data_IF_114101763674
#
_entry.id   IF_114101763674
#
_cell.length_a   1.000
_cell.length_b   1.000
_cell.length_c   1.000
_cell.angle_alpha   90.00
_cell.angle_beta   90.00
_cell.angle_gamma   90.00
#
_symmetry.space_group_name_H-M   'P 1'
#
loop_
_entity.id
_entity.type
_entity.pdbx_description
1 polymer ?
#
# COMPACT_ATOMS: atom_id res chain seq x y z
N UNK A 1 -13.91 86.53 -18.75
CA UNK A 1 -14.05 85.50 -17.50
C UNK A 1 -12.86 84.63 -16.92
N UNK A 2 -11.67 84.99 -16.60
CA UNK A 2 -11.48 84.87 -14.85
C UNK A 2 -11.02 84.04 -14.47
N UNK A 3 -9.55 83.97 -14.20
CA UNK A 3 -8.16 83.78 -13.14
C UNK A 3 -8.52 82.11 -12.44
N UNK A 4 -7.47 81.51 -12.59
CA UNK A 4 -6.45 81.06 -11.72
C UNK A 4 -6.75 80.09 -10.47
N UNK A 5 -6.60 79.11 -10.28
CA UNK A 5 -5.51 78.39 -9.71
C UNK A 5 -6.38 77.96 -8.08
N UNK A 6 -6.39 77.22 -7.15
CA UNK A 6 -5.32 76.71 -5.98
C UNK A 6 -6.17 75.17 -5.48
N UNK A 7 -5.06 74.57 -5.44
CA UNK A 7 -4.71 73.87 -3.85
C UNK A 7 -5.26 73.73 -2.84
N UNK A 8 -5.87 73.39 -1.90
CA UNK A 8 -5.44 73.37 -0.77
C UNK A 8 -6.12 71.95 0.46
N UNK A 9 -5.09 71.34 1.03
CA UNK A 9 -4.89 69.87 1.99
C UNK A 9 -6.11 70.61 3.28
N UNK A 10 -5.63 69.42 4.08
CA UNK A 10 -6.09 69.49 5.68
C UNK A 10 -7.66 68.48 5.54
N UNK A 11 -7.13 67.20 6.58
CA UNK A 11 -6.40 66.53 7.37
C UNK A 11 -6.92 64.84 7.86
N UNK A 12 -6.03 64.12 8.47
CA UNK A 12 -6.15 62.96 8.75
C UNK A 12 -6.86 62.89 10.10
N UNK A 13 -8.31 62.56 10.92
CA UNK A 13 -8.03 62.00 11.91
C UNK A 13 -9.31 61.56 12.64
N UNK A 14 -9.47 60.32 12.89
CA UNK A 14 -10.62 59.87 13.97
C UNK A 14 -10.76 58.25 13.85
N UNK A 15 -10.09 57.48 14.53
CA UNK A 15 -10.20 55.92 14.32
C UNK A 15 -11.58 55.38 14.83
N UNK A 16 -12.42 54.51 14.08
CA UNK A 16 -13.07 53.96 15.12
C UNK A 16 -12.80 52.74 15.09
N UNK A 17 -12.35 51.97 16.18
CA UNK A 17 -11.58 50.05 15.89
C UNK A 17 -12.84 48.91 16.00
N UNK A 18 -14.19 49.38 16.38
CA UNK A 18 -15.22 48.57 16.47
C UNK A 18 -15.36 47.73 15.11
N UNK A 19 -15.37 48.31 14.29
CA UNK A 19 -16.33 47.70 12.63
C UNK A 19 -15.62 46.72 12.42
N UNK A 20 -13.70 46.51 12.54
CA UNK A 20 -13.29 45.46 11.98
C UNK A 20 -13.27 44.39 12.42
N UNK A 21 -13.84 43.82 14.06
CA UNK A 21 -14.04 42.39 14.20
C UNK A 21 -14.63 41.76 13.52
N UNK A 22 -16.12 42.15 13.38
CA UNK A 22 -17.08 41.33 12.51
C UNK A 22 -16.80 40.61 11.10
N UNK A 23 -16.03 41.51 10.58
CA UNK A 23 -15.04 41.24 9.33
C UNK A 23 -14.20 40.22 9.24
N UNK A 24 -13.38 39.94 10.72
CA UNK A 24 -12.39 38.78 10.69
C UNK A 24 -13.60 37.73 11.32
N UNK A 25 -14.10 37.89 12.39
CA UNK A 25 -15.35 36.43 12.66
C UNK A 25 -16.00 35.76 11.15
N UNK A 26 -16.17 36.97 10.24
CA UNK A 26 -16.93 36.25 9.24
C UNK A 26 -16.23 35.95 8.14
N UNK A 27 -15.05 35.95 8.20
CA UNK A 27 -14.36 35.63 7.53
C UNK A 27 -13.35 34.59 7.85
N UNK A 28 -13.15 34.37 8.85
CA UNK A 28 -12.54 32.84 9.82
C UNK A 28 -13.84 32.23 10.07
N UNK A 29 -15.09 32.64 10.13
CA UNK A 29 -16.10 31.30 10.15
C UNK A 29 -16.07 30.93 8.77
N UNK A 30 -16.31 31.49 7.75
CA UNK A 30 -16.22 31.05 5.84
C UNK A 30 -14.50 30.00 5.69
N UNK A 31 -14.03 30.91 6.24
CA UNK A 31 -12.61 30.28 6.33
C UNK A 31 -12.89 28.03 6.81
N UNK A 32 -13.36 29.09 8.15
CA UNK A 32 -13.22 27.52 9.00
C UNK A 32 -14.58 26.55 8.31
N UNK A 33 -15.98 27.29 7.67
CA UNK A 33 -17.02 26.83 7.01
C UNK A 33 -16.12 26.04 5.09
N UNK A 34 -15.26 26.58 4.90
CA UNK A 34 -14.77 25.98 3.55
C UNK A 34 -13.74 25.11 4.30
N UNK A 35 -12.48 25.13 5.24
CA UNK A 35 -12.43 23.51 5.87
C UNK A 35 -12.94 22.69 6.14
N UNK A 36 -14.51 23.20 6.95
CA UNK A 36 -15.27 22.00 7.00
C UNK A 36 -16.22 21.22 6.01
N UNK A 37 -16.38 22.18 5.31
CA UNK A 37 -17.13 21.81 3.50
C UNK A 37 -15.78 20.98 2.87
N UNK A 38 -14.54 21.27 2.91
CA UNK A 38 -13.53 20.51 2.27
C UNK A 38 -13.64 19.00 2.89
N UNK A 39 -13.72 18.66 4.44
CA UNK A 39 -13.67 17.74 4.92
C UNK A 39 -14.99 16.62 4.69
N UNK A 40 -16.01 17.18 4.70
CA UNK A 40 -17.29 16.90 4.32
C UNK A 40 -17.53 16.17 2.50
N UNK A 41 -16.58 17.06 1.88
CA UNK A 41 -16.81 16.78 0.06
C UNK A 41 -15.54 15.98 -0.19
N UNK A 42 -14.29 15.62 1.19
CA UNK A 42 -13.32 15.48 0.84
C UNK A 42 -12.85 13.87 -0.02
N UNK A 43 -14.05 13.13 0.64
CA UNK A 43 -14.56 11.41 -0.07
C UNK A 43 -14.98 11.66 -1.76
N UNK A 44 -15.91 12.48 -1.71
CA UNK A 44 -16.63 12.82 -2.81
C UNK A 44 -15.64 13.14 -4.00
N UNK A 45 -14.92 14.25 -3.49
CA UNK A 45 -13.72 14.71 -4.49
C UNK A 45 -12.79 13.41 -4.62
N UNK A 46 -12.32 12.79 -4.00
CA UNK A 46 -11.03 11.79 -4.20
C UNK A 46 -11.97 11.02 -5.63
N UNK A 47 -13.03 10.46 -5.47
CA UNK A 47 -13.86 9.46 -6.21
C UNK A 47 -14.22 10.42 -7.34
N UNK A 48 -14.55 11.77 -7.45
CA UNK A 48 -14.30 12.66 -8.71
C UNK A 48 -13.00 12.96 -9.33
N UNK A 49 -12.14 12.37 -8.77
CA UNK A 49 -10.70 12.52 -9.59
C UNK A 49 -10.83 11.18 -9.93
N UNK A 50 -11.26 9.94 -9.37
CA UNK A 50 -10.84 8.79 -10.10
C UNK A 50 -11.92 8.76 -11.18
N UNK A 51 -12.96 9.15 -11.35
CA UNK A 51 -13.88 9.30 -12.52
C UNK A 51 -13.43 9.76 -13.48
N UNK A 52 -12.75 11.47 -12.97
CA UNK A 52 -11.70 12.24 -13.96
C UNK A 52 -10.44 11.23 -14.62
N UNK A 53 -9.88 10.89 -14.35
CA UNK A 53 -8.24 10.50 -14.52
C UNK A 53 -9.02 9.05 -15.79
N UNK A 54 -10.11 8.19 -15.35
CA UNK A 54 -10.58 6.69 -15.75
C UNK A 54 -11.25 7.80 -17.73
N UNK A 55 -11.79 8.90 -17.48
CA UNK A 55 -12.24 9.57 -18.56
C UNK A 55 -11.26 9.92 -19.72
N UNK A 56 -9.99 10.55 -18.76
CA UNK A 56 -8.88 10.63 -19.51
C UNK A 56 -7.70 9.97 -20.08
N UNK A 57 -7.70 8.70 -19.61
CA UNK A 57 -6.98 7.64 -19.71
C UNK A 57 -7.49 7.18 -21.18
N UNK A 58 -6.29 7.05 -22.07
CA UNK A 58 -6.44 6.46 -23.25
C UNK A 58 -6.38 5.17 -23.27
N UNK A 59 -5.14 4.78 -23.03
CA UNK A 59 -5.44 2.65 -22.85
C UNK A 59 -6.46 2.72 -21.53
N UNK A 60 -7.87 1.94 -22.19
CA UNK A 60 -8.73 0.85 -21.15
C UNK A 60 -8.17 -0.23 -20.78
N UNK A 61 -6.96 -1.26 -21.15
CA UNK A 61 -6.87 -2.07 -21.27
C UNK A 61 -6.09 -2.47 -19.55
N UNK A 62 -5.52 -1.34 -19.25
CA UNK A 62 -4.69 -1.38 -17.92
C UNK A 62 -5.42 -1.14 -16.83
N UNK A 63 -4.90 -1.39 -15.29
CA UNK A 63 -5.47 -0.48 -14.36
C UNK A 63 -5.36 0.88 -14.66
N UNK A 64 -6.44 1.66 -13.81
CA UNK A 64 -5.76 2.68 -13.24
C UNK A 64 -5.08 3.04 -11.89
N UNK A 65 -3.99 3.37 -12.23
CA UNK A 65 -2.85 3.63 -10.61
C UNK A 65 -3.49 5.28 -10.41
N UNK A 66 -3.42 5.78 -8.70
CA UNK A 66 -3.12 6.35 -8.38
C UNK A 66 -1.72 7.26 -8.58
N UNK A 67 -0.78 6.85 -9.50
CA UNK A 67 0.60 7.45 -9.32
C UNK A 67 0.69 8.37 -10.61
N UNK A 68 1.14 9.40 -9.99
CA UNK A 68 1.38 10.27 -11.39
C UNK A 68 1.99 9.82 -12.79
N UNK A 69 3.30 9.37 -12.67
CA UNK A 69 4.34 9.11 -13.41
C UNK A 69 3.53 7.54 -14.43
N UNK A 70 2.55 7.25 -13.67
CA UNK A 70 1.84 5.91 -14.80
C UNK A 70 0.65 6.97 -15.92
N UNK A 71 0.81 8.27 -15.81
CA UNK A 71 0.11 8.59 -16.99
C UNK A 71 1.23 9.38 -18.21
N UNK A 72 1.28 8.65 -19.35
CA UNK A 72 2.11 9.17 -20.52
C UNK A 72 2.29 10.52 -20.69
N UNK A 73 1.10 11.39 -20.09
CA UNK A 73 0.97 12.72 -20.61
C UNK A 73 1.64 13.19 -19.71
N UNK A 74 1.73 13.01 -18.50
CA UNK A 74 2.95 13.47 -17.48
C UNK A 74 4.34 13.50 -17.60
N UNK A 75 4.63 12.51 -18.53
CA UNK A 75 6.37 12.51 -18.97
C UNK A 75 6.95 13.72 -20.25
N UNK A 76 5.80 14.18 -20.49
CA UNK A 76 6.42 14.87 -21.94
C UNK A 76 6.72 16.37 -21.71
N UNK A 77 6.41 16.47 -20.07
CA UNK A 77 7.09 17.85 -19.49
C UNK A 77 8.58 18.25 -18.93
N UNK A 78 9.34 16.90 -18.39
CA UNK A 78 10.59 16.98 -17.64
C UNK A 78 12.02 16.47 -18.72
N UNK A 79 12.83 17.90 -19.38
CA UNK A 79 13.94 17.47 -19.88
C UNK A 79 14.76 17.12 -18.54
N UNK A 80 15.07 15.44 -18.38
CA UNK A 80 15.41 14.57 -17.66
C UNK A 80 15.22 13.03 -17.79
N UNK A 81 16.16 12.62 -17.38
CA UNK A 81 15.98 11.36 -17.15
C UNK A 81 14.83 10.27 -17.61
N UNK A 82 14.87 9.63 -18.24
CA UNK A 82 14.12 8.85 -18.75
C UNK A 82 13.33 7.89 -17.05
N UNK A 83 12.11 7.78 -16.54
CA UNK A 83 11.77 6.93 -15.32
C UNK A 83 11.72 5.82 -15.85
N UNK A 84 12.33 5.24 -15.27
CA UNK A 84 12.47 3.61 -15.25
C UNK A 84 11.28 2.52 -15.09
N UNK A 85 10.53 2.81 -15.86
CA UNK A 85 9.31 1.55 -15.17
C UNK A 85 9.03 0.28 -15.63
N UNK A 86 8.60 -0.57 -14.51
CA UNK A 86 8.19 -1.55 -14.00
C UNK A 86 6.40 -2.19 -13.83
N UNK A 87 6.14 -2.74 -14.69
CA UNK A 87 5.05 -3.53 -14.65
C UNK A 87 4.15 -2.14 -14.82
N UNK A 88 4.30 -1.22 -15.82
CA UNK A 88 3.75 -0.36 -15.53
C UNK A 88 3.12 0.73 -14.80
N UNK A 89 4.52 1.19 -13.47
CA UNK A 89 4.76 1.61 -12.45
C UNK A 89 6.15 2.01 -12.72
N UNK A 90 6.47 3.31 -11.96
CA UNK A 90 8.12 3.80 -11.39
C UNK A 90 8.46 2.56 -10.48
N UNK A 91 9.80 1.78 -11.22
CA UNK A 91 10.27 1.28 -10.40
C UNK A 91 10.37 1.11 -8.82
N UNK A 92 11.12 2.68 -8.44
CA UNK A 92 11.38 3.21 -7.12
C UNK A 92 10.56 4.25 -7.24
N UNK A 93 10.43 4.51 -5.31
CA UNK A 93 9.33 5.36 -4.76
C UNK A 93 9.71 6.19 -5.05
N UNK A 94 11.29 7.20 -5.49
CA UNK A 94 11.70 8.59 -5.63
C UNK A 94 11.07 9.01 -7.04
N UNK A 95 10.49 8.28 -8.20
CA UNK A 95 10.24 8.81 -9.63
C UNK A 95 8.43 8.72 -9.16
N UNK A 96 7.80 8.17 -8.07
CA UNK A 96 6.69 8.40 -8.02
C UNK A 96 5.58 9.68 -7.21
N UNK A 97 4.70 10.13 -7.45
CA UNK A 97 3.83 11.24 -6.67
C UNK A 97 2.52 10.67 -6.75
N UNK A 98 1.68 11.12 -5.55
CA UNK A 98 0.29 10.87 -5.74
C UNK A 98 -0.42 11.83 -6.70
N UNK A 99 -1.23 11.57 -7.11
CA UNK A 99 -2.18 12.00 -8.07
C UNK A 99 -2.53 13.20 -7.41
N UNK A 100 -3.47 13.04 -5.75
CA UNK A 100 -4.32 13.47 -5.31
C UNK A 100 -3.21 14.32 -4.31
N UNK A 101 -1.95 14.44 -4.24
CA UNK A 101 -0.67 15.12 -2.91
C UNK A 101 -0.90 16.28 -2.89
N UNK A 102 -1.51 17.28 -4.02
CA UNK A 102 -2.25 18.54 -3.46
C UNK A 102 -3.35 18.76 -2.52
N UNK A 103 -4.22 17.98 -2.69
CA UNK A 103 -5.19 17.93 -1.90
C UNK A 103 -4.92 17.79 -0.41
N UNK A 104 -3.76 16.45 -0.24
CA UNK A 104 -3.35 15.97 0.58
C UNK A 104 -2.49 17.14 1.56
N UNK A 105 -1.90 17.98 0.87
CA UNK A 105 -0.77 19.24 1.38
C UNK A 105 -1.22 20.19 1.99
N UNK A 106 -3.29 20.81 1.21
CA UNK A 106 -3.98 21.42 1.86
C UNK A 106 -4.27 20.58 3.34
N UNK A 107 -4.42 19.81 3.50
CA UNK A 107 -5.16 19.06 4.39
C UNK A 107 -4.58 18.38 5.54
N UNK A 108 -3.25 18.28 5.60
CA UNK A 108 -2.34 17.54 7.00
C UNK A 108 -1.67 18.99 7.39
N UNK A 109 -1.98 20.19 7.15
CA UNK A 109 -1.47 21.54 8.05
C UNK A 109 -1.95 20.86 9.58
N UNK A 110 -2.76 20.50 10.32
CA UNK A 110 -3.34 20.47 11.25
C UNK A 110 -3.95 19.38 11.38
N UNK A 111 -3.59 18.57 12.78
CA UNK A 111 -3.42 17.34 12.85
C UNK A 111 -4.78 16.90 13.29
N UNK A 112 -5.61 17.17 13.37
CA UNK A 112 -7.34 17.24 13.71
C UNK A 112 -7.74 16.74 11.88
N UNK A 113 -7.35 18.00 11.52
CA UNK A 113 -8.14 17.84 9.77
C UNK A 113 -7.92 16.66 9.22
N UNK A 114 -5.97 16.34 9.48
CA UNK A 114 -5.18 15.79 8.36
C UNK A 114 -5.51 14.22 8.93
N UNK A 115 -5.72 13.86 10.75
CA UNK A 115 -6.61 12.61 10.56
C UNK A 115 -7.98 12.28 10.48
N UNK A 116 -8.88 13.29 11.09
CA UNK A 116 -10.14 13.22 9.60
C UNK A 116 -9.63 12.80 8.31
N UNK A 117 -8.99 13.31 7.57
CA UNK A 117 -9.10 13.05 6.56
C UNK A 117 -8.56 11.45 6.39
N UNK A 118 -7.47 11.37 6.66
CA UNK A 118 -6.90 9.83 6.68
C UNK A 118 -8.37 9.16 6.69
N UNK A 119 -8.84 9.00 8.06
CA UNK A 119 -10.22 8.16 8.49
C UNK A 119 -10.97 8.10 7.56
N UNK A 120 -11.52 9.24 6.54
CA UNK A 120 -12.62 9.11 6.18
C UNK A 120 -12.11 8.91 4.67
N UNK A 121 -10.95 8.61 4.05
CA UNK A 121 -10.43 8.14 2.99
C UNK A 121 -10.28 6.35 3.16
N UNK A 122 -9.84 5.75 4.34
CA UNK A 122 -9.89 4.67 4.74
C UNK A 122 -10.82 3.90 4.93
N UNK A 123 -11.84 4.44 5.58
CA UNK A 123 -13.02 4.23 5.55
C UNK A 123 -13.45 3.87 4.55
N UNK A 124 -13.02 4.33 2.88
CA UNK A 124 -13.35 3.89 2.05
C UNK A 124 -13.18 2.11 1.90
N UNK A 125 -12.49 1.54 2.16
CA UNK A 125 -12.08 0.18 2.36
C UNK A 125 -12.93 -0.70 3.52
N UNK A 126 -13.66 -0.13 4.52
CA UNK A 126 -14.56 -0.85 5.32
C UNK A 126 -15.73 -1.41 4.68
N UNK A 127 -16.15 -2.65 5.55
CA UNK A 127 -17.89 -2.83 4.59
C UNK A 127 -18.43 -2.22 5.21
N UNK A 128 -18.63 -1.33 6.36
CA UNK A 128 -19.87 -0.26 6.66
C UNK A 128 -19.88 0.91 6.18
N UNK A 129 -19.04 1.13 5.02
CA UNK A 129 -19.02 2.10 3.89
C UNK A 129 -20.28 1.94 3.08
N UNK A 130 -21.26 2.96 3.14
CA UNK A 130 -22.27 3.17 2.27
C UNK A 130 -21.80 3.55 0.69
N UNK A 131 -20.73 3.56 0.12
CA UNK A 131 -20.55 3.99 -0.85
C UNK A 131 -19.79 2.74 -1.37
N UNK A 132 -20.31 1.77 -2.11
CA UNK A 132 -19.20 0.41 -2.52
C UNK A 132 -18.76 0.95 -4.01
N UNK A 133 -17.04 0.83 -3.62
CA UNK A 133 -15.89 1.13 -4.53
C UNK A 133 -15.91 -0.18 -5.83
N UNK A 134 -15.51 0.61 -6.45
CA UNK A 134 -14.77 -0.73 -7.35
C UNK A 134 -13.26 -1.16 -7.09
N UNK A 135 -12.91 -2.33 -7.26
CA UNK A 135 -11.69 -2.71 -6.60
C UNK A 135 -10.17 -2.07 -7.98
N UNK A 136 -10.98 -1.13 -8.79
CA UNK A 136 -10.10 -0.91 -9.51
C UNK A 136 -9.60 0.76 -8.31
N UNK A 137 -11.24 1.20 -8.13
CA UNK A 137 -11.25 2.29 -7.11
C UNK A 137 -10.20 2.38 -5.75
N UNK A 138 -10.45 0.60 -5.35
CA UNK A 138 -9.79 1.15 -4.46
C UNK A 138 -8.35 0.95 -4.59
N UNK A 139 -7.84 0.27 -5.87
CA UNK A 139 -6.88 0.28 -6.11
C UNK A 139 -5.87 1.63 -6.47
N UNK A 140 -6.72 2.49 -6.96
CA UNK A 140 -6.04 3.76 -6.85
C UNK A 140 -6.57 4.52 -5.90
N UNK A 141 -6.87 4.36 -4.96
CA UNK A 141 -7.06 4.80 -3.36
C UNK A 141 -5.79 4.65 -2.60
N UNK A 142 -5.44 3.38 -2.30
CA UNK A 142 -4.33 2.90 -1.92
C UNK A 142 -3.17 3.20 -2.68
N UNK A 143 -2.84 3.12 -4.03
CA UNK A 143 -1.97 4.00 -4.86
C UNK A 143 -1.83 5.48 -4.31
N UNK A 144 -2.59 6.68 -4.05
CA UNK A 144 -2.10 7.72 -3.51
C UNK A 144 -2.01 7.92 -1.83
N UNK A 145 -2.94 7.34 -0.69
CA UNK A 145 -2.26 6.65 0.64
C UNK A 145 -0.70 6.35 0.64
N UNK A 146 -0.10 5.36 0.22
CA UNK A 146 0.87 4.73 -0.59
C UNK A 146 2.16 6.09 -0.67
N UNK A 147 1.52 6.64 -1.38
CA UNK A 147 2.55 7.95 -2.24
C UNK A 147 2.18 9.37 -1.16
N UNK A 148 1.49 9.66 -0.34
CA UNK A 148 0.71 10.85 0.82
C UNK A 148 2.38 11.21 0.68
N UNK A 149 2.69 12.59 0.79
CA UNK A 149 3.75 13.11 1.18
C UNK A 149 4.04 13.39 2.75
N UNK A 150 3.73 12.42 3.44
CA UNK A 150 3.93 12.36 4.67
C UNK A 150 5.05 13.62 5.36
N UNK A 151 5.39 14.25 6.20
CA UNK A 151 6.11 14.94 7.22
C UNK A 151 6.44 14.97 8.50
N UNK A 152 5.22 14.18 9.43
CA UNK A 152 5.68 13.89 11.05
C UNK A 152 5.69 12.28 11.00
N UNK A 153 5.99 11.39 11.83
CA UNK A 153 5.57 10.56 12.26
C UNK A 153 3.98 10.00 12.46
N UNK A 154 3.52 11.05 13.06
CA UNK A 154 2.06 10.87 13.38
C UNK A 154 0.93 10.26 12.13
N UNK A 155 1.79 11.20 10.83
CA UNK A 155 1.12 10.22 9.73
C UNK A 155 0.86 8.89 9.39
N UNK A 156 1.87 8.37 8.83
CA UNK A 156 2.34 7.47 8.14
C UNK A 156 1.74 6.33 9.85
N UNK A 157 2.10 6.40 10.77
CA UNK A 157 1.74 5.28 12.21
C UNK A 157 0.08 5.30 12.20
N UNK A 158 -0.54 7.04 12.29
CA UNK A 158 -1.71 6.74 11.87
C UNK A 158 -2.33 5.74 11.15
N UNK A 159 -2.13 6.37 10.00
CA UNK A 159 -2.77 5.34 8.76
C UNK A 159 -2.19 3.89 8.60
N UNK A 160 -1.27 3.17 9.44
CA UNK A 160 -1.13 1.80 9.41
C UNK A 160 -2.13 1.40 10.95
N UNK A 161 -2.16 2.20 12.34
CA UNK A 161 -3.14 1.37 12.73
C UNK A 161 -4.72 1.61 12.57
N UNK A 162 -5.25 2.57 12.00
CA UNK A 162 -6.15 2.69 11.15
C UNK A 162 -6.73 1.70 10.18
N UNK A 163 -5.59 0.79 9.05
CA UNK A 163 -5.60 -0.41 8.61
C UNK A 163 -5.30 -1.47 9.92
N UNK A 164 -5.26 -1.58 10.63
CA UNK A 164 -4.95 -2.77 11.10
C UNK A 164 -6.81 -2.92 12.25
N UNK A 165 -7.18 -1.76 12.39
CA UNK A 165 -8.71 -1.77 12.55
C UNK A 165 -9.77 -2.25 12.33
N UNK A 166 -9.39 -1.56 10.48
CA UNK A 166 -10.19 -1.78 9.55
C UNK A 166 -10.23 -3.55 9.50
N UNK A 167 -9.25 -4.06 9.01
CA UNK A 167 -8.46 -5.11 8.50
C UNK A 167 -9.09 -6.42 9.93
N UNK A 168 -9.09 -5.76 11.26
CA UNK A 168 -9.55 -6.61 12.12
C UNK A 168 -10.68 -6.73 12.22
N UNK A 169 -11.49 -5.99 12.20
CA UNK A 169 -13.09 -5.85 11.89
C UNK A 169 -13.71 -6.78 10.98
N UNK A 170 -13.45 -6.24 9.83
CA UNK A 170 -13.87 -6.32 8.43
C UNK A 170 -13.47 -7.34 7.99
N UNK A 171 -12.44 -7.99 8.65
CA UNK A 171 -11.97 -9.77 8.32
C UNK A 171 -12.49 -10.60 8.93
N UNK A 172 -12.89 -10.37 9.84
CA UNK A 172 -13.77 -10.96 10.77
C UNK A 172 -15.05 -11.43 10.46
N UNK A 173 -15.86 -10.61 9.85
CA UNK A 173 -16.99 -10.04 8.91
C UNK A 173 -17.08 -10.58 7.84
N UNK A 174 -15.96 -10.76 7.12
CA UNK A 174 -16.28 -11.55 5.89
C UNK A 174 -15.96 -13.20 6.28
N UNK A 175 -14.72 -13.58 7.15
CA UNK A 175 -15.01 -14.86 7.28
C UNK A 175 -15.95 -15.42 8.01
N UNK A 176 -16.92 -14.74 8.89
CA UNK A 176 -18.23 -15.36 9.11
C UNK A 176 -19.16 -15.68 7.76
N UNK A 177 -19.15 -14.16 6.82
CA UNK A 177 -19.96 -14.37 5.72
C UNK A 177 -19.46 -15.27 4.55
N UNK A 178 -18.03 -16.28 4.99
CA UNK A 178 -17.76 -16.87 4.09
C UNK A 178 -18.37 -18.55 4.65
N UNK A 179 -18.34 -18.44 5.96
CA UNK A 179 -19.11 -20.10 6.64
C UNK A 179 -20.15 -19.98 6.59
N UNK A 180 -21.47 -18.42 6.20
CA UNK A 180 -23.01 -18.46 5.94
C UNK A 180 -23.18 -18.98 5.01
N UNK A 181 -22.07 -18.88 3.81
CA UNK A 181 -22.34 -19.07 2.43
C UNK A 181 -21.97 -20.59 1.88
N UNK A 182 -21.32 -21.62 2.91
CA UNK A 182 -20.84 -22.94 2.74
C UNK A 182 -22.32 -23.84 3.27
N UNK A 183 -22.49 -24.74 2.50
CA UNK A 183 -23.76 -25.78 2.21
C UNK A 183 -23.01 -26.63 4.01
N UNK A 184 -24.38 -26.94 4.70
CA UNK A 184 -23.82 -27.21 6.07
C UNK A 184 -23.25 -28.55 6.36
N UNK A 185 -23.19 -28.81 7.28
CA UNK A 185 -22.46 -30.27 6.80
C UNK A 185 -23.48 -31.37 6.91
N UNK A 186 -23.09 -32.38 6.83
CA UNK A 186 -23.95 -33.77 7.22
C UNK A 186 -24.00 -33.92 8.47
N UNK A 187 -25.54 -34.28 8.84
CA UNK A 187 -25.81 -34.16 10.43
C UNK A 187 -25.04 -35.73 11.16
N UNK A 188 -24.48 -36.31 10.23
CA UNK A 188 -23.49 -37.61 10.72
C UNK A 188 -22.42 -37.52 11.32
N UNK A 189 -21.56 -36.28 10.84
CA UNK A 189 -20.39 -35.61 10.46
C UNK A 189 -19.74 -35.12 12.37
N UNK A 190 -19.02 -35.80 12.86
CA UNK A 190 -18.39 -35.60 14.24
C UNK A 190 -18.32 -34.14 14.42
N UNK A 191 -18.19 -33.22 15.49
CA UNK A 191 -18.15 -32.13 16.03
C UNK A 191 -16.53 -32.04 15.49
N UNK A 192 -16.16 -31.01 14.87
CA UNK A 192 -14.68 -31.04 14.73
C UNK A 192 -14.65 -29.53 14.99
N UNK A 193 -13.50 -29.23 15.72
CA UNK A 193 -12.80 -27.87 16.20
C UNK A 193 -12.77 -26.99 14.98
N UNK A 194 -13.36 -25.82 15.42
CA UNK A 194 -13.10 -24.46 14.79
C UNK A 194 -12.17 -24.24 13.24
N UNK A 195 -10.89 -24.67 13.97
CA UNK A 195 -9.69 -24.50 13.51
C UNK A 195 -9.51 -25.57 12.21
N UNK A 196 -9.90 -27.07 12.80
CA UNK A 196 -9.70 -27.69 11.64
C UNK A 196 -10.91 -27.75 10.65
N UNK A 197 -12.32 -27.14 10.54
CA UNK A 197 -13.26 -26.43 9.88
C UNK A 197 -12.93 -25.89 8.62
N UNK A 198 -11.67 -25.28 8.94
CA UNK A 198 -10.71 -24.30 7.33
C UNK A 198 -9.75 -24.91 7.11
N UNK A 199 -10.46 -26.18 6.65
CA UNK A 199 -9.43 -27.07 5.43
C UNK A 199 -9.96 -26.59 3.90
N UNK A 200 -8.88 -26.59 2.59
CA UNK A 200 -9.54 -26.35 1.76
C UNK A 200 -10.46 -27.47 1.03
N UNK A 201 -9.86 -28.78 1.38
CA UNK A 201 -10.40 -29.83 0.74
C UNK A 201 -11.93 -29.79 1.43
N UNK A 202 -12.50 -29.63 2.62
CA UNK A 202 -13.82 -29.67 3.33
C UNK A 202 -14.48 -28.00 2.74
N UNK A 203 -13.96 -27.06 2.13
CA UNK A 203 -14.50 -26.05 2.25
C UNK A 203 -15.08 -26.54 0.44
N UNK A 204 -13.95 -26.52 -0.16
CA UNK A 204 -14.45 -27.23 -1.67
C UNK A 204 -15.72 -28.01 -1.91
N UNK A 205 -15.91 -28.85 -0.66
CA UNK A 205 -16.46 -30.18 -0.64
C UNK A 205 -18.00 -29.70 -0.12
N UNK A 206 -17.89 -28.35 0.06
CA UNK A 206 -19.34 -27.24 0.75
C UNK A 206 -19.26 -26.14 0.06
N UNK A 207 -18.93 -25.79 -1.29
CA UNK A 207 -19.34 -24.85 -2.12
C UNK A 207 -20.60 -24.97 -2.30
N UNK A 208 -21.52 -24.41 -2.39
CA UNK A 208 -22.85 -23.91 -2.79
C UNK A 208 -22.93 -24.10 -4.38
N UNK A 209 -23.85 -24.61 -5.33
CA UNK A 209 -24.37 -24.45 -6.69
C UNK A 209 -23.59 -23.30 -7.38
N UNK A 210 -24.61 -21.70 -6.60
CA UNK A 210 -24.41 -20.78 -6.84
C UNK A 210 -23.14 -19.98 -5.73
N UNK A 211 -22.44 -19.52 -6.67
CA UNK A 211 -20.98 -19.11 -5.90
C UNK A 211 -21.22 -17.99 -5.76
N UNK A 212 -21.82 -17.24 -5.96
CA UNK A 212 -21.99 -15.28 -6.51
C UNK A 212 -21.76 -14.70 -5.46
N UNK A 213 -22.04 -15.18 -4.16
CA UNK A 213 -22.03 -14.70 -2.66
C UNK A 213 -20.28 -14.98 -2.04
N UNK A 214 -19.97 -15.78 -2.80
CA UNK A 214 -18.49 -16.14 -1.76
C UNK A 214 -17.57 -15.39 -2.89
N UNK A 215 -17.94 -15.28 -4.16
CA UNK A 215 -17.20 -14.06 -5.42
C UNK A 215 -17.37 -12.98 -4.43
N UNK A 216 -18.57 -12.48 -3.89
CA UNK A 216 -18.74 -11.09 -3.21
C UNK A 216 -17.86 -11.07 -2.07
N UNK A 217 -17.75 -12.03 -1.45
CA UNK A 217 -16.93 -12.52 -0.21
C UNK A 217 -15.35 -12.07 -0.77
N UNK A 218 -15.19 -12.60 -1.57
CA UNK A 218 -13.90 -13.01 -2.39
C UNK A 218 -13.27 -11.32 -2.74
N UNK A 219 -14.38 -10.56 -2.89
CA UNK A 219 -14.09 -9.61 -3.94
C UNK A 219 -13.49 -8.29 -2.75
N UNK A 220 -14.55 -8.97 -1.26
CA UNK A 220 -14.64 -7.60 -0.54
C UNK A 220 -13.43 -8.12 0.20
N UNK A 221 -12.63 -9.25 0.43
CA UNK A 221 -11.57 -9.61 1.38
C UNK A 221 -10.24 -8.63 0.29
N UNK A 222 -10.27 -8.28 -0.86
CA UNK A 222 -9.17 -7.72 -1.88
C UNK A 222 -8.92 -6.13 -0.74
N UNK A 223 -10.07 -5.70 -0.31
CA UNK A 223 -9.95 -4.41 0.41
C UNK A 223 -8.71 -4.09 1.67
N UNK A 224 -9.02 -5.90 2.56
CA UNK A 224 -8.14 -6.27 3.43
C UNK A 224 -6.11 -6.58 2.99
N UNK A 225 -6.50 -7.30 1.42
CA UNK A 225 -5.10 -7.26 1.07
C UNK A 225 -4.34 -6.09 1.07
N UNK A 226 -5.52 -5.43 0.03
CA UNK A 226 -4.76 -3.89 -0.29
C UNK A 226 -4.46 -2.86 1.24
N UNK A 227 -5.10 -3.20 2.21
CA UNK A 227 -4.16 -2.37 2.93
C UNK A 227 -3.30 -2.88 4.12
N UNK A 228 -3.38 -4.43 3.91
CA UNK A 228 -2.04 -5.19 4.67
C UNK A 228 -1.01 -5.05 3.44
N UNK A 229 -0.86 -4.66 2.23
CA UNK A 229 -0.14 -4.41 1.64
C UNK A 229 0.45 -3.10 1.49
N UNK A 230 -0.43 -2.49 1.88
CA UNK A 230 0.02 -0.85 2.23
C UNK A 230 0.39 -0.49 3.72
N UNK A 231 0.15 -1.41 4.81
CA UNK A 231 0.80 -1.19 5.64
C UNK A 231 2.17 -1.88 6.10
N UNK A 232 2.61 -2.64 4.93
CA UNK A 232 3.46 -3.50 5.17
C UNK A 232 5.10 -2.24 4.34
N UNK A 233 4.24 -2.31 2.71
CA UNK A 233 4.76 -0.92 2.05
C UNK A 233 5.32 0.69 3.37
N UNK A 234 4.23 1.40 3.49
CA UNK A 234 4.26 2.26 4.81
C UNK A 234 5.53 1.90 5.62
N UNK A 235 5.61 0.67 6.14
CA UNK A 235 6.70 0.19 7.37
C UNK A 235 8.10 0.27 6.87
N UNK A 236 8.43 -0.58 5.35
CA UNK A 236 9.30 -0.37 5.04
C UNK A 236 9.53 0.70 4.14
N UNK A 237 8.83 1.75 4.06
CA UNK A 237 9.32 3.08 3.00
C UNK A 237 9.17 3.98 4.43
N UNK A 238 9.29 4.25 5.83
CA UNK A 238 9.67 4.93 6.94
C UNK A 238 10.52 4.16 7.91
N UNK A 239 10.89 2.74 7.80
CA UNK A 239 10.96 1.71 8.21
C UNK A 239 10.98 1.54 10.10
N UNK A 240 9.72 1.64 10.06
CA UNK A 240 8.92 1.44 11.62
C UNK A 240 9.04 -0.22 11.54
N UNK A 241 9.47 -0.16 13.13
CA UNK A 241 9.11 -2.06 13.31
C UNK A 241 7.56 -2.21 13.59
N UNK A 242 7.31 -3.29 13.72
CA UNK A 242 5.83 -3.55 14.38
C UNK A 242 6.05 -2.71 15.97
N UNK A 243 6.97 -3.25 16.90
CA UNK A 243 7.15 -2.94 17.91
C UNK A 243 6.41 -1.53 18.13
N UNK A 244 7.27 -0.49 17.13
CA UNK A 244 6.88 1.19 17.15
C UNK A 244 5.25 1.50 16.66
N UNK A 245 4.89 0.26 15.34
CA UNK A 245 3.50 0.69 15.25
C UNK A 245 2.39 0.24 16.69
N UNK A 246 2.61 -0.48 17.50
CA UNK A 246 2.29 -0.92 18.60
C UNK A 246 2.49 0.38 19.56
N UNK A 247 3.64 0.58 20.09
CA UNK A 247 3.81 1.27 21.05
C UNK A 247 2.66 2.73 20.43
N UNK A 248 2.48 3.07 19.03
CA UNK A 248 2.14 4.39 18.98
C UNK A 248 -0.05 4.55 19.59
N UNK A 249 0.10 5.08 20.15
CA UNK A 249 -1.32 5.39 20.47
C UNK A 249 -1.98 6.49 19.44
N UNK A 250 -3.13 6.71 19.49
CA UNK A 250 -3.73 8.28 18.68
C UNK A 250 -4.35 9.28 20.08
N UNK A 251 -4.24 8.40 20.63
CA UNK A 251 -4.57 9.14 21.89
C UNK A 251 -3.67 10.35 22.66
N UNK A 252 -2.61 9.57 22.34
CA UNK A 252 -1.28 10.27 23.05
C UNK A 252 -1.13 11.93 22.44
N UNK A 253 -0.60 12.79 23.56
CA UNK A 253 -0.05 14.73 23.68
C UNK A 253 0.48 14.54 21.95
N UNK A 254 -0.03 15.27 21.16
CA UNK A 254 0.39 16.18 20.30
C UNK A 254 1.96 15.65 19.95
N UNK A 255 2.71 16.58 21.58
CA UNK A 255 4.09 16.70 20.77
C UNK A 255 5.03 15.51 21.35
N UNK A 256 4.63 14.06 21.42
CA UNK A 256 4.97 12.77 21.14
C UNK A 256 5.52 12.69 19.84
N UNK A 257 4.39 12.46 18.60
CA UNK A 257 4.77 11.96 17.85
C UNK A 257 4.61 13.20 16.20
N UNK A 258 4.63 14.37 16.75
CA UNK A 258 4.43 16.00 15.60
C UNK A 258 6.42 15.82 15.76
N UNK A 259 6.76 15.06 15.79
CA UNK A 259 8.17 14.67 14.60
C UNK A 259 8.67 14.72 13.69
N UNK A 260 9.21 15.41 12.85
CA UNK A 260 9.60 15.10 11.39
C UNK A 260 10.11 14.02 11.30
N UNK A 261 9.58 13.36 10.21
CA UNK A 261 10.04 11.95 9.85
C UNK A 261 11.96 12.00 9.67
N UNK A 262 12.17 10.83 10.25
CA UNK A 262 13.73 11.39 10.06
C UNK A 262 14.41 10.23 8.95
N UNK A 263 14.01 9.93 8.05
CA UNK A 263 13.79 9.33 6.40
C UNK A 263 12.86 8.46 5.68
N UNK A 264 13.00 9.34 4.34
CA UNK A 264 12.02 8.32 3.56
C UNK A 264 12.94 7.68 2.86
N UNK A 265 12.92 5.88 3.00
CA UNK A 265 13.73 5.24 1.74
C UNK A 265 12.93 5.46 0.27
N UNK A 266 14.22 5.17 -0.34
CA UNK A 266 13.59 4.67 -2.07
C UNK A 266 13.90 2.89 -2.42
N UNK A 267 12.67 2.88 -1.99
CA UNK A 267 11.72 1.39 -2.18
C UNK A 267 11.19 1.24 -3.62
N UNK A 268 11.13 -0.21 -3.70
CA UNK A 268 10.43 -0.73 -4.94
C UNK A 268 8.93 -0.04 -4.64
N UNK A 269 8.25 0.50 -5.74
CA UNK A 269 6.69 0.83 -5.82
C UNK A 269 5.51 -0.09 -5.55
N UNK A 270 4.40 0.72 -4.86
CA UNK A 270 3.57 0.07 -4.46
C UNK A 270 2.90 -0.64 -5.26
N UNK A 271 2.67 -2.25 -5.51
CA UNK A 271 1.95 -2.67 -6.60
C UNK A 271 1.44 -3.82 -5.55
N UNK A 272 -0.22 -3.51 -5.77
CA UNK A 272 -0.52 -4.84 -4.64
C UNK A 272 -1.16 -5.88 -5.89
N UNK A 273 -0.35 -6.93 -6.26
CA UNK A 273 -0.23 -8.20 -6.75
C UNK A 273 -1.53 -8.05 -7.36
N UNK A 274 -2.18 -8.81 -5.83
CA UNK A 274 -3.28 -9.86 -6.04
C UNK A 274 -4.36 -9.18 -6.13
N UNK A 275 -4.74 -7.81 -5.82
CA UNK A 275 -5.99 -7.01 -6.66
C UNK A 275 -5.75 -6.98 -7.99
N UNK A 276 -4.30 -6.47 -8.18
CA UNK A 276 -4.49 -6.28 -9.76
C UNK A 276 -4.53 -7.18 -11.02
N UNK A 277 -4.17 -8.62 -9.95
CA UNK A 277 -4.59 -9.75 -11.01
C UNK A 277 -5.98 -10.44 -10.85
N UNK A 278 -6.91 -9.82 -10.00
CA UNK A 278 -8.30 -9.75 -9.89
C UNK A 278 -9.19 -9.00 -10.81
N UNK A 279 -8.39 -7.69 -11.13
CA UNK A 279 -8.85 -6.77 -12.26
C UNK A 279 -8.75 -7.30 -13.38
N UNK A 280 -7.90 -8.51 -13.91
CA UNK A 280 -7.44 -8.61 -15.38
C UNK A 280 -8.98 -9.96 -15.81
N UNK A 281 -9.48 -9.79 -16.70
CA UNK A 281 -10.55 -10.54 -17.46
C UNK A 281 -10.15 -11.89 -17.82
N UNK A 282 -9.30 -12.52 -17.43
CA UNK A 282 -8.98 -14.15 -17.51
C UNK A 282 -9.11 -14.62 -15.66
N UNK A 283 -8.91 -13.55 -14.70
CA UNK A 283 -9.74 -13.95 -13.75
C UNK A 283 -11.30 -13.98 -13.54
N UNK A 284 -11.88 -13.59 -14.40
CA UNK A 284 -13.23 -13.88 -14.58
C UNK A 284 -13.55 -15.39 -14.86
N UNK A 285 -12.80 -15.49 -15.72
CA UNK A 285 -12.93 -17.03 -16.97
C UNK A 285 -12.87 -18.08 -15.95
N UNK A 286 -11.70 -18.55 -15.05
CA UNK A 286 -11.36 -18.85 -14.13
C UNK A 286 -12.25 -19.44 -13.32
N UNK A 287 -13.64 -18.75 -12.64
CA UNK A 287 -14.24 -18.89 -11.94
C UNK A 287 -15.39 -20.38 -11.93
N UNK A 288 -15.28 -20.62 -13.39
CA UNK A 288 -16.63 -21.79 -13.40
C UNK A 288 -15.98 -23.35 -13.87
N UNK A 289 -14.66 -22.50 -13.62
CA UNK A 289 -13.50 -24.31 -13.51
C UNK A 289 -13.64 -24.73 -12.56
N UNK A 290 -13.01 -26.60 -12.40
CA UNK A 290 -12.84 -26.83 -11.43
C UNK A 290 -11.76 -26.52 -10.53
N UNK A 291 -10.32 -25.79 -11.51
CA UNK A 291 -9.19 -25.47 -10.97
C UNK A 291 -9.61 -23.99 -9.95
N UNK A 292 -10.93 -23.08 -10.56
CA UNK A 292 -10.76 -22.08 -10.00
C UNK A 292 -11.84 -22.06 -8.51
N UNK A 293 -12.46 -22.91 -8.10
CA UNK A 293 -13.78 -23.31 -7.22
C UNK A 293 -12.67 -24.39 -6.25
N UNK A 294 -11.41 -24.82 -6.84
CA UNK A 294 -9.75 -25.63 -5.61
C UNK A 294 -9.44 -23.99 -5.27
N UNK A 295 -8.96 -22.82 -6.14
CA UNK A 295 -8.46 -21.98 -5.75
C UNK A 295 -9.06 -20.86 -5.04
N UNK A 296 -10.34 -20.92 -5.09
CA UNK A 296 -11.33 -20.48 -4.25
C UNK A 296 -11.27 -20.85 -2.71
N UNK A 297 -11.48 -22.48 -2.45
CA UNK A 297 -10.98 -22.84 -1.19
C UNK A 297 -9.89 -22.33 -0.45
N UNK A 298 -9.38 -22.50 -1.56
CA UNK A 298 -7.60 -22.47 -0.89
C UNK A 298 -7.57 -20.94 -0.40
N UNK A 299 -7.98 -19.50 -1.51
CA UNK A 299 -7.95 -18.57 -0.91
C UNK A 299 -8.80 -17.98 0.12
N UNK A 300 -9.75 -18.81 0.68
CA UNK A 300 -10.54 -18.19 1.89
C UNK A 300 -9.65 -18.88 3.06
N UNK A 301 -8.62 -19.90 2.77
CA UNK A 301 -8.08 -20.72 4.00
C UNK A 301 -7.07 -19.54 4.21
N UNK A 302 -6.32 -19.17 3.43
CA UNK A 302 -5.07 -17.98 3.27
C UNK A 302 -5.57 -16.58 3.84
N UNK A 303 -6.95 -16.68 3.78
CA UNK A 303 -7.29 -15.25 3.93
C UNK A 303 -7.30 -15.19 5.44
N UNK A 304 -8.08 -16.46 6.16
CA UNK A 304 -8.17 -16.75 7.60
C UNK A 304 -6.80 -16.50 8.06
N UNK A 305 -5.75 -17.61 7.69
CA UNK A 305 -4.39 -18.18 7.92
C UNK A 305 -3.61 -16.46 8.19
N UNK A 306 -4.11 -15.34 7.18
CA UNK A 306 -3.31 -14.00 6.99
C UNK A 306 -3.96 -12.75 8.33
N UNK A 307 -5.26 -13.46 8.59
CA UNK A 307 -6.11 -12.63 9.35
C UNK A 307 -5.16 -13.22 11.08
N UNK A 308 -5.03 -14.51 11.27
CA UNK A 308 -4.43 -15.14 12.35
C UNK A 308 -3.35 -14.96 12.55
N UNK A 309 -2.65 -14.63 11.25
CA UNK A 309 -0.69 -14.28 11.54
C UNK A 309 -0.76 -12.83 11.92
N UNK A 310 -1.44 -12.16 12.05
CA UNK A 310 -1.65 -10.22 12.34
C UNK A 310 -1.82 -10.35 14.33
N UNK A 311 -3.00 -11.39 14.88
CA UNK A 311 -2.63 -11.53 15.87
C UNK A 311 -1.41 -12.35 16.72
N UNK A 312 -0.75 -13.23 16.46
CA UNK A 312 0.16 -13.87 16.41
C UNK A 312 1.77 -13.37 16.56
N UNK A 313 1.56 -12.27 15.82
CA UNK A 313 2.88 -11.26 15.14
C UNK A 313 3.24 -10.29 16.61
N UNK A 314 2.05 -10.53 17.29
CA UNK A 314 2.02 -9.90 18.79
C UNK A 314 3.18 -11.27 19.86
N UNK A 315 3.20 -11.97 19.37
CA UNK A 315 4.07 -12.70 20.61
C UNK A 315 5.72 -13.11 20.00
N UNK A 316 5.65 -13.31 18.87
CA UNK A 316 7.33 -13.82 18.40
C UNK A 316 8.14 -13.06 17.71
N UNK A 317 8.98 -12.10 18.16
CA UNK A 317 10.18 -11.34 16.96
C UNK A 317 11.26 -12.14 15.92
N UNK A 318 10.72 -13.56 16.25
CA UNK A 318 11.76 -14.12 14.85
C UNK A 318 11.01 -14.72 13.95
N UNK A 319 10.07 -14.17 13.12
CA UNK A 319 9.80 -14.98 11.71
C UNK A 319 10.19 -13.70 10.99
N UNK A 320 11.12 -14.40 9.81
CA UNK A 320 11.79 -14.02 8.69
C UNK A 320 10.61 -13.56 8.42
N UNK A 321 9.95 -12.48 7.43
CA UNK A 321 9.36 -11.55 7.07
C UNK A 321 8.99 -12.32 5.25
N UNK A 322 8.67 -13.63 5.23
CA UNK A 322 7.94 -14.17 3.78
C UNK A 322 6.89 -13.58 3.83
N UNK A 323 6.99 -12.23 3.00
CA UNK A 323 5.15 -11.84 2.80
C UNK A 323 4.20 -12.92 2.11
N UNK A 324 3.52 -12.99 2.94
CA UNK A 324 2.51 -14.07 2.92
C UNK A 324 1.69 -14.14 1.17
N UNK A 325 1.28 -12.74 0.97
CA UNK A 325 0.74 -12.31 0.05
C UNK A 325 1.58 -12.42 -1.45
N UNK A 326 2.84 -12.68 -1.75
CA UNK A 326 3.59 -12.98 -2.67
C UNK A 326 3.61 -14.36 -3.68
N UNK A 327 3.53 -15.34 -2.76
CA UNK A 327 4.03 -16.79 -3.25
C UNK A 327 2.70 -17.63 -3.54
N UNK A 328 1.72 -16.66 -4.03
CA UNK A 328 0.49 -17.67 -4.65
C UNK A 328 0.70 -17.27 -6.24
N UNK A 329 1.59 -17.97 -6.72
CA UNK A 329 1.16 -18.29 -8.14
C UNK A 329 2.29 -18.10 -9.13
N UNK A 330 3.45 -18.91 -8.78
CA UNK A 330 3.83 -19.09 -10.34
C UNK A 330 4.69 -20.64 -10.66
N UNK A 331 3.82 -21.77 -10.65
CA UNK A 331 4.27 -22.79 -11.13
C UNK A 331 3.22 -23.12 -12.62
N UNK A 332 4.51 -22.85 -13.81
CA UNK A 332 3.46 -23.01 -14.84
C UNK A 332 4.33 -21.99 -15.40
N UNK A 333 5.30 -22.67 -16.90
CA UNK A 333 6.38 -22.73 -17.81
C UNK A 333 7.52 -21.83 -17.98
N UNK A 334 9.03 -22.53 -17.30
CA UNK A 334 10.05 -22.57 -17.76
C UNK A 334 10.05 -23.63 -19.25
N UNK A 335 9.26 -22.99 -20.25
CA UNK A 335 9.86 -24.02 -21.44
C UNK A 335 11.97 -23.68 -21.84
N UNK A 336 12.62 -24.04 -21.24
CA UNK A 336 14.26 -23.81 -21.58
C UNK A 336 14.61 -24.60 -22.88
N UNK A 337 13.84 -23.82 -24.24
CA UNK A 337 14.46 -24.10 -25.41
C UNK A 337 15.31 -23.18 -25.87
N UNK A 338 16.44 -22.80 -25.92
CA UNK A 338 17.34 -22.89 -26.66
C UNK A 338 18.93 -23.18 -26.39
N UNK A 339 19.50 -24.42 -27.33
CA UNK A 339 20.31 -24.68 -27.67
C UNK A 339 21.68 -23.66 -28.58
N UNK A 340 23.15 -22.97 -27.36
CA UNK A 340 23.93 -22.72 -27.96
C UNK A 340 25.57 -23.23 -28.07
N UNK A 341 25.17 -24.05 -29.30
CA UNK A 341 27.11 -24.97 -29.43
C UNK A 341 27.57 -23.27 -30.10
N UNK A 342 28.29 -23.03 -29.26
CA UNK A 342 29.52 -22.74 -30.40
C UNK A 342 30.42 -23.56 -29.67
N UNK A 343 31.55 -23.97 -30.56
CA UNK A 343 32.42 -24.80 -31.23
C UNK A 343 33.75 -24.06 -30.87
N UNK A 344 34.64 -24.61 -29.87
CA UNK A 344 36.24 -24.74 -29.75
C UNK A 344 36.65 -25.84 -29.24
N UNK A 345 37.70 -26.21 -30.20
CA UNK A 345 38.26 -27.69 -30.06
C UNK A 345 39.44 -27.46 -29.70
N UNK A 346 39.65 -28.12 -28.36
CA UNK A 346 41.38 -28.50 -28.70
C UNK A 346 41.37 -29.91 -27.69
N UNK A 347 41.79 -31.00 -27.77
CA UNK A 347 42.82 -31.84 -27.75
C UNK A 347 43.34 -32.20 -26.32
N UNK A 348 43.12 -33.30 -25.56
CA UNK A 348 43.96 -34.53 -25.61
C UNK A 348 44.98 -34.23 -24.57
N UNK A 349 45.10 -34.83 -23.89
CA UNK A 349 45.67 -36.35 -23.07
C UNK A 349 45.58 -36.57 -21.42
N UNK A 350 45.26 -37.75 -20.53
CA UNK A 350 45.64 -38.46 -20.04
C UNK A 350 45.85 -38.44 -18.37
N UNK A 351 45.99 -38.60 -17.83
CA UNK A 351 46.42 -39.57 -16.78
C UNK A 351 47.83 -38.95 -15.57
N UNK A 352 47.57 -38.68 -14.71
CA UNK A 352 47.85 -39.52 -13.46
C UNK A 352 47.87 -39.18 -11.87
N UNK A 353 47.50 -39.65 -11.40
CA UNK A 353 47.55 -40.16 -10.09
C UNK A 353 48.71 -40.06 -9.34
N UNK A 354 49.04 -39.52 -7.80
CA UNK A 354 50.20 -39.50 -7.00
C UNK A 354 50.95 -38.56 -6.70
N UNK A 355 51.91 -38.20 -5.44
CA UNK A 355 51.61 -38.93 -4.15
C UNK A 355 52.49 -37.95 -2.90
N UNK A 356 51.90 -37.89 -1.83
CA UNK A 356 52.49 -37.47 -1.01
C UNK A 356 54.17 -37.11 -0.90
N UNK A 357 54.39 -36.37 0.23
CA UNK A 357 56.02 -36.47 1.37
C UNK A 357 56.65 -35.23 1.56
N UNK A 358 56.54 -34.39 1.98
CA UNK A 358 57.25 -33.89 2.85
C UNK A 358 59.01 -33.86 3.00
N UNK A 359 59.89 -33.33 2.72
CA UNK A 359 60.91 -33.12 3.68
C UNK A 359 61.23 -31.61 4.29
N UNK A 360 61.44 -31.35 5.51
CA UNK A 360 62.17 -29.94 5.78
C UNK A 360 63.73 -30.16 6.15
N UNK A 361 64.09 -29.28 5.92
CA UNK A 361 65.74 -29.08 5.88
C UNK A 361 66.10 -27.53 6.31
N UNK A 362 66.40 -27.36 7.50
CA UNK A 362 67.77 -26.38 8.01
C UNK A 362 67.52 -24.81 8.58
N UNK A 363 67.36 -24.73 9.56
CA UNK A 363 67.91 -24.16 10.81
C UNK A 363 69.19 -22.94 9.99
N UNK A 364 69.59 -21.76 10.48
CA UNK A 364 70.30 -21.40 11.54
C UNK A 364 70.29 -19.86 11.40
N UNK A 365 70.89 -19.09 12.47
CA UNK A 365 71.25 -18.16 12.50
C UNK A 365 71.01 -16.06 13.23
N UNK A 366 70.89 -17.06 14.20
CA UNK A 366 70.85 -15.03 15.49
C UNK A 366 71.69 -14.22 14.34
N UNK A 367 71.00 -13.01 14.61
CA UNK A 367 71.95 -11.97 15.46
C UNK A 367 70.92 -11.02 15.47
N UNK A 368 71.03 -9.81 16.67
CA UNK A 368 70.76 -8.98 17.54
C UNK A 368 71.31 -7.20 17.11
N UNK A 369 70.24 -6.79 17.36
CA UNK A 369 70.89 -5.18 18.08
C UNK A 369 71.27 -4.60 17.52
N UNK A 370 70.91 -3.29 17.23
CA UNK A 370 71.71 -2.15 16.45
C UNK A 370 71.17 -0.89 16.03
N UNK A 371 70.91 0.01 17.09
CA UNK A 371 70.18 1.25 16.79
C UNK A 371 70.55 2.59 15.88
N UNK A 372 69.74 2.83 14.90
CA UNK A 372 70.00 4.44 14.83
C UNK A 372 68.86 5.03 14.44
#
# INVERSE_FOLDING_TARGET
MSRRARHSNVTLSGRDPFVRVDSLSVALSRYVLSHRILRSKAVSGIRCSFRLQRHLKRDQGTPLRGIRACDPSAASGAKGTAVRMQHGVPKMTNEGQAILSGLYQSLRVNRQQRRSFLSSVLRLFSEDCREKLSLEEWVFVADNIAMFPYQVLDEPLYVIRHIESIVSVSGQNIINSFKSQLMPRPPSADPIDDDAEFDPELIYRRLPEDKSLLYECMKNSQACFLLLYLKNFLMKLYSFSEAKVQEYSPSEAAKVYEKALSSRKNITMFYPQTALQELRPEAAHQRDTVNGHINMANQIVYFRNMLLSLDRADDDEDVTEENPIANHRNEGSEEDGESGIAAATEAEDKDKESGEEHTEALSAGEQANGAQ
#
